data_IF_416249982008
#
_entry.id   IF_416249982008
#
_cell.length_a   1.000
_cell.length_b   1.000
_cell.length_c   1.000
_cell.angle_alpha   90.00
_cell.angle_beta   90.00
_cell.angle_gamma   90.00
#
_symmetry.space_group_name_H-M   'P 1'
#
loop_
_entity.id
_entity.type
_entity.pdbx_description
1 polymer ?
#
# COMPACT_ATOMS: atom_id res chain seq x y z
N UNK A 1 -9.98 -68.39 0.80
CA UNK A 1 -10.39 -68.23 2.55
C UNK A 1 -9.66 -67.03 1.62
N UNK A 2 -11.16 -65.64 1.88
CA UNK A 2 -11.08 -64.69 2.49
C UNK A 2 -10.07 -63.98 3.62
N UNK A 3 -9.40 -62.76 3.20
CA UNK A 3 -9.37 -61.40 3.90
C UNK A 3 -9.04 -60.31 3.32
N UNK A 4 -10.18 -60.09 3.52
CA UNK A 4 -10.99 -58.36 2.78
C UNK A 4 -9.93 -57.54 3.81
N UNK A 5 -9.27 -56.70 3.29
CA UNK A 5 -8.50 -54.90 4.24
C UNK A 5 -9.96 -54.12 3.72
N UNK A 6 -10.04 -53.89 5.00
CA UNK A 6 -10.73 -53.04 5.08
C UNK A 6 -10.62 -51.90 5.32
N UNK A 7 -9.97 -51.01 4.79
CA UNK A 7 -9.34 -49.88 5.12
C UNK A 7 -10.44 -48.48 5.44
N UNK A 8 -10.73 -48.20 6.82
CA UNK A 8 -11.35 -47.62 7.59
C UNK A 8 -10.77 -46.07 7.55
N UNK A 9 -11.80 -45.49 6.19
CA UNK A 9 -11.42 -44.07 6.41
C UNK A 9 -11.94 -43.52 7.35
N UNK A 10 -10.65 -43.15 8.26
CA UNK A 10 -11.61 -42.36 9.47
C UNK A 10 -11.74 -40.67 8.97
N UNK A 11 -13.30 -40.36 8.54
CA UNK A 11 -13.53 -38.83 8.55
C UNK A 11 -14.01 -38.39 9.63
N UNK A 12 -12.23 -37.47 10.26
CA UNK A 12 -12.20 -36.65 11.10
C UNK A 12 -13.34 -35.54 11.04
N UNK A 13 -14.47 -35.41 11.55
CA UNK A 13 -15.28 -34.56 11.90
C UNK A 13 -14.62 -33.30 12.85
N UNK A 14 -13.64 -32.58 12.13
CA UNK A 14 -13.06 -31.50 13.40
C UNK A 14 -13.85 -30.38 13.37
N UNK A 15 -14.89 -30.57 14.26
CA UNK A 15 -15.74 -29.33 14.99
C UNK A 15 -14.66 -28.42 14.94
N UNK A 16 -14.95 -27.31 14.28
CA UNK A 16 -14.38 -26.03 15.18
C UNK A 16 -15.19 -25.35 16.50
N UNK A 17 -14.57 -25.95 17.30
CA UNK A 17 -15.66 -25.87 18.72
C UNK A 17 -13.98 -25.07 19.33
N UNK A 18 -14.20 -24.20 19.99
CA UNK A 18 -12.96 -23.29 20.55
C UNK A 18 -11.59 -24.13 21.42
N UNK A 19 -10.78 -24.00 21.02
CA UNK A 19 -9.62 -23.79 22.18
C UNK A 19 -8.14 -23.81 21.72
N UNK A 20 -7.31 -22.93 22.23
CA UNK A 20 -6.42 -21.77 21.95
C UNK A 20 -5.20 -23.03 21.19
N UNK A 21 -5.39 -22.47 19.79
CA UNK A 21 -4.33 -22.79 18.88
C UNK A 21 -3.50 -21.71 18.42
N UNK A 22 -1.85 -22.15 18.42
CA UNK A 22 -0.91 -20.94 17.61
C UNK A 22 -1.40 -20.13 16.36
N UNK A 23 -2.16 -18.66 17.17
CA UNK A 23 -2.95 -17.94 16.33
C UNK A 23 -2.39 -17.89 14.80
N UNK A 24 -3.34 -18.25 14.11
CA UNK A 24 -3.93 -18.23 12.88
C UNK A 24 -3.71 -16.35 12.26
N UNK A 25 -3.16 -16.19 11.57
CA UNK A 25 -2.63 -14.35 11.44
C UNK A 25 -4.09 -13.71 11.36
N UNK A 26 -4.84 -12.93 12.57
CA UNK A 26 -5.97 -12.86 12.92
C UNK A 26 -6.36 -11.71 11.50
N UNK A 27 -7.88 -12.01 10.89
CA UNK A 27 -8.17 -11.90 9.84
C UNK A 27 -7.94 -10.20 9.77
N UNK A 28 -6.81 -10.33 8.83
CA UNK A 28 -6.25 -8.53 8.24
C UNK A 28 -7.25 -7.82 7.95
N UNK A 29 -7.76 -6.80 8.37
CA UNK A 29 -8.77 -6.22 7.81
C UNK A 29 -8.39 -6.09 5.95
N UNK A 30 -9.04 -5.10 5.50
CA UNK A 30 -8.90 -4.87 3.85
C UNK A 30 -7.50 -4.32 3.85
N UNK A 31 -6.82 -4.34 2.69
CA UNK A 31 -5.19 -4.15 2.75
C UNK A 31 -5.61 -2.23 2.94
N UNK A 32 -4.40 -2.22 3.37
CA UNK A 32 -4.39 -0.34 3.59
C UNK A 32 -3.83 -0.18 2.42
N UNK A 33 -3.85 1.32 1.95
CA UNK A 33 -2.87 1.80 0.57
C UNK A 33 -1.75 1.82 0.65
N UNK A 34 -0.88 1.80 1.65
CA UNK A 34 0.66 1.74 2.23
C UNK A 34 0.81 0.18 2.01
N UNK A 35 -0.27 -0.54 3.03
CA UNK A 35 0.43 -1.96 2.84
C UNK A 35 0.80 -2.37 1.70
N UNK A 36 0.00 -1.88 0.28
CA UNK A 36 0.68 -2.84 -0.79
C UNK A 36 0.93 -2.02 -1.81
N UNK A 37 1.66 -0.68 -1.71
CA UNK A 37 2.51 0.39 -1.65
C UNK A 37 4.03 -0.70 -1.93
N UNK A 38 4.49 -0.16 -2.93
CA UNK A 38 5.94 -0.79 -3.17
C UNK A 38 6.99 -0.18 -2.17
N UNK A 39 7.49 -1.32 -1.52
CA UNK A 39 8.35 -0.86 -0.31
C UNK A 39 9.90 -0.96 -0.46
N UNK A 40 10.38 -0.33 -0.23
CA UNK A 40 11.99 -0.11 0.35
C UNK A 40 12.86 -1.13 -0.28
N UNK A 41 12.35 -2.12 -0.47
CA UNK A 41 12.97 -3.77 -1.29
C UNK A 41 12.81 -3.48 -2.54
N UNK A 42 11.89 -3.14 -3.05
CA UNK A 42 11.50 -3.35 -4.41
C UNK A 42 12.38 -1.92 -5.25
N UNK A 43 12.83 -1.15 -4.43
CA UNK A 43 14.13 -0.13 -5.38
C UNK A 43 15.37 -0.42 -4.29
N UNK A 44 16.27 -0.71 -4.84
CA UNK A 44 17.55 -0.87 -4.00
C UNK A 44 18.55 0.04 -4.52
N UNK A 45 19.10 0.58 -3.51
CA UNK A 45 20.24 1.81 -3.39
C UNK A 45 19.24 2.92 -3.57
N UNK A 46 18.16 3.12 -3.07
CA UNK A 46 17.20 4.04 -2.83
C UNK A 46 16.75 4.21 -1.08
N UNK A 47 16.56 5.38 -0.65
CA UNK A 47 15.38 5.67 0.16
C UNK A 47 14.56 6.26 0.55
N UNK A 48 13.77 6.20 1.40
CA UNK A 48 12.52 6.62 1.19
C UNK A 48 12.83 8.36 1.44
N UNK A 49 11.94 8.94 0.93
CA UNK A 49 11.73 10.61 1.17
C UNK A 49 10.77 10.94 2.20
N UNK A 50 11.51 12.22 3.13
CA UNK A 50 10.09 12.01 4.17
C UNK A 50 9.10 13.20 4.38
N UNK A 51 8.81 13.51 2.56
CA UNK A 51 7.86 14.01 2.75
C UNK A 51 6.09 13.24 2.10
N UNK A 52 7.26 11.32 1.86
CA UNK A 52 5.96 10.46 1.51
C UNK A 52 4.89 10.46 2.59
N UNK A 53 3.68 10.12 2.30
CA UNK A 53 2.36 10.47 3.02
C UNK A 53 0.97 9.61 2.72
N UNK A 54 0.07 10.46 2.85
CA UNK A 54 -1.57 10.52 2.08
C UNK A 54 -1.25 11.11 0.65
N UNK A 55 -2.31 11.36 0.03
CA UNK A 55 -3.01 12.05 -1.10
C UNK A 55 -2.82 13.72 -0.54
N UNK A 56 -3.25 13.78 1.09
CA UNK A 56 -3.38 15.45 1.70
C UNK A 56 -2.01 15.75 2.05
N UNK A 57 -1.02 15.12 2.19
CA UNK A 57 0.40 15.35 2.85
C UNK A 57 1.09 15.92 1.65
N UNK A 58 0.82 15.44 0.32
CA UNK A 58 1.32 15.48 -1.44
C UNK A 58 0.58 16.70 -1.63
N UNK A 59 -0.39 17.09 -1.49
CA UNK A 59 -1.10 18.60 -1.81
C UNK A 59 -0.96 19.45 -1.09
N UNK A 60 -0.61 19.19 0.19
CA UNK A 60 -0.12 20.31 1.45
C UNK A 60 1.43 20.79 0.76
N UNK A 61 2.33 19.93 0.38
CA UNK A 61 3.28 20.16 -0.33
C UNK A 61 3.29 20.95 -1.65
N UNK A 62 2.34 20.41 -2.48
CA UNK A 62 2.36 21.06 -3.45
C UNK A 62 1.80 22.42 -3.76
N UNK A 63 0.47 22.39 -2.54
CA UNK A 63 -0.13 23.98 -2.64
C UNK A 63 1.14 25.27 -2.11
N UNK A 64 2.22 24.98 -1.25
CA UNK A 64 3.51 25.51 -1.13
C UNK A 64 4.20 25.79 -2.17
N UNK A 65 4.40 24.90 -2.88
CA UNK A 65 5.61 24.61 -3.88
C UNK A 65 5.37 24.92 -5.23
N UNK A 66 4.09 24.40 -5.85
CA UNK A 66 3.47 24.99 -7.32
C UNK A 66 1.77 25.11 -6.76
N UNK A 67 1.56 26.23 -6.88
CA UNK A 67 -0.29 26.38 -6.33
C UNK A 67 -0.80 25.89 -7.90
N UNK A 68 -0.58 26.13 -9.08
CA UNK A 68 -0.94 25.22 -10.30
C UNK A 68 -1.36 24.06 -10.33
N UNK A 69 0.09 23.40 -9.64
CA UNK A 69 -0.04 21.88 -9.67
C UNK A 69 -1.21 21.25 -8.36
N UNK A 70 -0.81 22.42 -7.43
CA UNK A 70 -1.91 22.24 -6.47
C UNK A 70 -3.59 21.75 -6.88
N UNK A 71 -4.04 23.01 -7.80
CA UNK A 71 -5.14 22.90 -7.98
C UNK A 71 -5.73 21.72 -9.23
N UNK A 72 -4.65 21.18 -10.14
CA UNK A 72 -4.82 20.09 -10.64
C UNK A 72 -4.77 18.57 -9.93
N UNK A 73 -3.79 18.63 -8.80
CA UNK A 73 -3.56 17.30 -7.84
C UNK A 73 -5.02 17.12 -7.20
N UNK A 74 -5.72 18.62 -6.71
CA UNK A 74 -6.94 18.62 -5.75
C UNK A 74 -7.61 17.80 -6.37
N UNK A 75 -8.09 18.42 -7.77
CA UNK A 75 -9.08 17.84 -8.67
C UNK A 75 -9.01 16.42 -8.59
N UNK A 76 -7.69 16.09 -9.13
CA UNK A 76 -7.78 15.12 -9.54
C UNK A 76 -7.87 13.96 -8.10
N UNK A 77 -7.78 14.13 -6.44
CA UNK A 77 -8.19 13.60 -5.43
C UNK A 77 -9.23 14.09 -5.56
N UNK A 78 -9.94 15.07 -5.51
CA UNK A 78 -11.84 15.24 -5.47
C UNK A 78 -12.43 13.95 -6.20
N UNK A 79 -11.79 14.09 -7.81
CA UNK A 79 -12.54 12.92 -8.21
C UNK A 79 -11.98 11.10 -8.38
N UNK A 80 -11.15 11.31 -7.99
CA UNK A 80 -10.95 9.82 -6.75
C UNK A 80 -11.51 9.88 -5.58
N UNK A 81 -11.99 10.52 -4.62
CA UNK A 81 -12.75 10.33 -3.39
C UNK A 81 -14.30 10.50 -4.22
N UNK A 82 -14.64 10.86 -5.10
CA UNK A 82 -16.14 10.58 -5.50
C UNK A 82 -16.30 9.48 -6.62
N UNK A 83 -15.14 9.05 -6.89
CA UNK A 83 -15.01 7.35 -7.23
C UNK A 83 -14.99 6.56 -6.14
N UNK A 84 -15.12 6.42 -4.92
CA UNK A 84 -15.12 5.61 -4.37
C UNK A 84 -13.71 5.49 -3.47
N UNK A 85 -12.63 6.58 -3.42
CA UNK A 85 -11.73 6.11 -2.81
C UNK A 85 -11.37 6.73 -1.47
N UNK A 86 -11.37 5.49 -0.14
CA UNK A 86 -11.48 5.85 1.09
C UNK A 86 -9.65 5.53 1.78
N UNK A 87 -8.74 5.42 1.04
CA UNK A 87 -7.31 5.51 1.68
C UNK A 87 -6.20 5.89 0.48
N UNK A 88 -5.57 6.41 0.72
CA UNK A 88 -4.15 6.81 -0.03
C UNK A 88 -2.69 6.40 0.73
N UNK A 89 -2.24 6.26 -0.10
CA UNK A 89 -0.71 6.30 0.03
C UNK A 89 0.18 6.72 -1.20
N UNK A 90 1.28 7.76 -0.74
CA UNK A 90 2.32 8.55 -1.91
C UNK A 90 3.69 8.47 -1.33
N UNK A 91 4.30 7.69 -2.04
CA UNK A 91 5.74 7.62 -1.17
C UNK A 91 6.53 8.11 -2.26
N UNK A 92 7.30 8.66 -1.86
CA UNK A 92 9.05 8.86 -2.84
C UNK A 92 10.07 8.02 -2.35
N UNK A 93 11.08 7.32 -3.09
CA UNK A 93 11.91 6.64 -2.98
C UNK A 93 13.17 7.40 -4.03
N UNK A 94 14.32 8.18 -3.59
CA UNK A 94 15.28 8.99 -4.47
C UNK A 94 16.69 7.75 -3.92
N UNK A 95 17.53 8.00 -4.87
CA UNK A 95 19.19 7.65 -4.59
C UNK A 95 19.74 8.52 -3.68
N UNK A 96 19.60 10.22 -3.93
CA UNK A 96 20.20 10.50 -2.97
C UNK A 96 19.10 11.53 -1.91
N UNK A 97 19.33 12.01 -0.96
CA UNK A 97 18.60 12.96 0.01
C UNK A 97 18.06 14.51 -0.30
N UNK A 98 18.97 14.76 -1.37
CA UNK A 98 19.03 16.06 -2.15
C UNK A 98 17.89 15.70 -2.97
N UNK A 99 18.03 14.84 -3.69
CA UNK A 99 16.61 14.68 -4.72
C UNK A 99 15.02 14.64 -3.98
N UNK A 100 15.29 14.20 -3.10
CA UNK A 100 13.71 14.34 -2.32
C UNK A 100 13.12 15.67 -2.10
N UNK A 101 11.80 15.75 -1.94
CA UNK A 101 11.27 17.35 -2.07
C UNK A 101 10.90 17.12 -3.49
N UNK A 102 10.73 16.71 -4.36
CA UNK A 102 10.46 16.58 -5.59
C UNK A 102 9.32 16.93 -6.37
N UNK A 103 8.27 16.74 -5.44
CA UNK A 103 7.12 16.61 -5.79
C UNK A 103 5.93 17.58 -7.02
N UNK A 104 6.66 18.74 -6.88
CA UNK A 104 6.10 19.57 -7.96
C UNK A 104 6.73 19.48 -9.04
N UNK A 105 7.87 18.80 -8.78
CA UNK A 105 9.06 19.08 -10.50
C UNK A 105 8.62 18.14 -11.51
N UNK A 106 8.15 19.44 -12.42
CA UNK A 106 7.81 18.72 -13.97
C UNK A 106 9.25 17.73 -14.65
N UNK A 107 10.63 18.30 -13.98
CA UNK A 107 11.51 17.13 -14.36
C UNK A 107 12.39 17.08 -12.77
N UNK A 108 12.12 15.78 -11.84
CA UNK A 108 12.47 15.59 -10.71
C UNK A 108 14.16 15.68 -11.26
N UNK A 109 15.65 15.87 -10.84
CA UNK A 109 16.84 15.64 -10.92
C UNK A 109 16.79 14.31 -10.03
N UNK A 110 17.94 13.72 -10.89
CA UNK A 110 18.67 12.15 -10.13
C UNK A 110 17.46 10.88 -10.72
N UNK A 111 17.96 9.91 -9.48
CA UNK A 111 17.03 8.91 -9.95
C UNK A 111 16.02 8.78 -8.78
N UNK A 112 14.83 9.20 -8.92
CA UNK A 112 13.16 9.63 -8.28
C UNK A 112 12.84 8.06 -8.95
N UNK A 113 11.70 8.05 -7.83
CA UNK A 113 10.37 7.32 -7.89
C UNK A 113 9.53 7.45 -7.01
N UNK A 114 8.43 7.62 -7.71
CA UNK A 114 6.86 7.87 -7.33
C UNK A 114 6.03 6.89 -7.30
N UNK A 115 5.48 6.93 -6.45
CA UNK A 115 4.65 5.38 -6.02
C UNK A 115 3.36 5.74 -5.23
N UNK A 116 2.29 5.73 -6.29
CA UNK A 116 0.46 6.17 -5.95
C UNK A 116 0.02 4.90 -5.83
N UNK A 117 0.16 4.16 -4.79
CA UNK A 117 -1.57 3.50 -3.75
C UNK A 117 -3.01 4.18 -3.73
N UNK A 118 -3.69 3.72 -4.39
CA UNK A 118 -5.14 3.87 -3.90
C UNK A 118 -6.39 3.15 -3.61
N UNK A 119 -6.51 2.96 -2.31
CA UNK A 119 -7.78 2.26 -2.16
C UNK A 119 -9.33 2.48 -2.15
N UNK A 120 -9.94 2.02 -2.90
CA UNK A 120 -11.37 2.03 -3.33
C UNK A 120 -12.44 1.08 -2.35
N UNK A 121 -13.38 1.69 -2.18
CA UNK A 121 -14.76 0.80 -1.64
C UNK A 121 -15.26 -0.34 -2.18
#
# INVERSE_FOLDING_TARGET
MRRLVVTACAVVLAACGGSAGPGLPGSQGPASAQSVASGSSDFTAMQKCPESGSYETYLKAEQTADPAQYQTEKTTWDDLKAAGANDSYIVVYAEKTSDCGQFASGTPSGKVAYVYAIRFK
#
